data_IF_649138211518
#
_entry.id   IF_649138211518
#
_cell.length_a   1.000
_cell.length_b   1.000
_cell.length_c   1.000
_cell.angle_alpha   90.00
_cell.angle_beta   90.00
_cell.angle_gamma   90.00
#
_symmetry.space_group_name_H-M   'P 1'
#
loop_
_entity.id
_entity.type
_entity.pdbx_description
1 polymer ?
#
# COMPACT_ATOMS: atom_id res chain seq x y z
N UNK A 1 -0.53 33.49 13.36
CA UNK A 1 -0.43 33.18 12.67
C UNK A 1 -0.61 31.43 12.20
N UNK A 2 -1.72 31.13 11.97
CA UNK A 2 -2.06 29.77 11.86
C UNK A 2 -1.58 29.29 10.64
N UNK A 3 -0.20 28.53 10.82
CA UNK A 3 -0.09 27.68 9.27
C UNK A 3 -1.44 26.71 9.19
N UNK A 4 -1.79 26.74 8.23
CA UNK A 4 -2.76 25.64 8.17
C UNK A 4 -1.85 24.54 7.32
N UNK A 5 -2.04 23.39 8.34
CA UNK A 5 -1.32 22.04 7.48
C UNK A 5 -1.75 21.48 6.87
N UNK A 6 -2.72 22.11 6.10
CA UNK A 6 -4.01 21.39 5.31
C UNK A 6 -3.79 20.36 3.79
N UNK A 7 -3.58 19.26 3.99
CA UNK A 7 -3.11 18.79 2.81
C UNK A 7 -2.28 17.78 2.91
N UNK A 8 -1.78 17.08 4.19
CA UNK A 8 -0.60 15.88 4.58
C UNK A 8 -1.51 14.72 4.84
N UNK A 9 -1.13 13.38 3.85
CA UNK A 9 -1.43 12.15 4.83
C UNK A 9 -0.47 11.82 5.07
N UNK A 10 -0.49 10.60 6.24
CA UNK A 10 0.70 9.78 6.74
C UNK A 10 0.09 8.39 6.02
N UNK A 11 1.55 8.21 5.23
CA UNK A 11 1.53 6.76 4.88
C UNK A 11 1.10 5.53 5.74
N UNK A 12 0.50 4.79 5.47
CA UNK A 12 -0.12 3.24 6.31
C UNK A 12 1.41 2.74 6.64
N UNK A 13 1.84 2.79 5.93
CA UNK A 13 3.23 2.00 5.33
C UNK A 13 4.54 2.23 6.09
N UNK A 14 5.12 3.15 5.79
CA UNK A 14 6.20 3.95 6.09
C UNK A 14 6.09 4.94 7.39
N UNK A 15 5.07 5.45 7.75
CA UNK A 15 4.10 6.20 8.91
C UNK A 15 4.68 7.33 8.74
N UNK A 16 5.25 8.21 7.93
CA UNK A 16 5.42 9.25 7.50
C UNK A 16 4.67 10.18 6.80
N UNK A 17 4.67 11.27 6.69
CA UNK A 17 3.56 12.66 6.36
C UNK A 17 3.80 12.99 5.35
N UNK A 18 3.44 12.59 3.99
CA UNK A 18 3.21 13.26 2.71
C UNK A 18 2.54 14.28 2.14
N UNK A 19 2.43 14.58 1.06
CA UNK A 19 1.57 15.47 0.64
C UNK A 19 0.55 14.53 0.32
N UNK A 20 -1.00 15.38 -0.11
CA UNK A 20 -1.97 14.34 -0.70
C UNK A 20 -1.77 13.97 -2.12
N UNK A 21 -1.21 14.99 -2.68
CA UNK A 21 -0.87 14.95 -3.97
C UNK A 21 0.32 13.35 -3.91
N UNK A 22 0.91 13.05 -3.13
CA UNK A 22 2.15 12.19 -3.02
C UNK A 22 1.79 10.97 -2.43
N UNK A 23 0.20 10.67 -2.51
CA UNK A 23 -0.31 9.36 -1.60
C UNK A 23 -1.31 9.40 -2.58
N UNK A 24 -0.96 7.91 -2.84
CA UNK A 24 -1.81 6.95 -3.65
C UNK A 24 -2.94 5.88 -2.51
N UNK A 25 -3.90 6.65 -2.76
CA UNK A 25 -4.95 5.67 -1.92
C UNK A 25 -5.14 3.97 -2.82
N UNK A 26 -5.03 3.40 -1.92
CA UNK A 26 -5.64 2.08 -2.68
C UNK A 26 -6.73 1.27 -1.94
N UNK A 27 -7.92 0.39 -2.28
CA UNK A 27 -8.84 0.07 -2.10
C UNK A 27 -8.74 -1.44 -1.54
N UNK A 28 -8.41 -2.09 -0.82
CA UNK A 28 -7.99 -3.12 -0.43
C UNK A 28 -9.08 -3.67 0.17
N UNK A 29 -9.43 -5.05 -0.17
CA UNK A 29 -11.09 -5.77 -0.34
C UNK A 29 -10.78 -6.20 1.51
N UNK A 30 -10.03 -6.48 2.40
CA UNK A 30 -9.53 -6.87 3.61
C UNK A 30 -9.57 -6.17 4.85
N UNK A 31 -8.90 -4.49 4.41
CA UNK A 31 -8.22 -3.54 5.37
C UNK A 31 -8.84 -2.77 4.84
N UNK A 32 -9.71 -2.59 3.86
CA UNK A 32 -10.46 -1.31 3.26
C UNK A 32 -9.32 -0.25 2.65
N UNK A 33 -9.61 1.08 2.72
CA UNK A 33 -8.82 2.27 1.96
C UNK A 33 -7.18 2.38 2.92
N UNK A 34 -6.27 2.31 2.16
CA UNK A 34 -4.95 2.60 2.44
C UNK A 34 -4.00 3.20 1.52
N UNK A 35 -3.55 4.66 2.91
CA UNK A 35 -3.07 5.47 1.67
C UNK A 35 -1.05 5.15 2.13
N UNK A 36 -0.92 5.26 1.05
CA UNK A 36 0.55 4.99 0.56
C UNK A 36 1.20 6.07 -0.29
N UNK A 37 2.44 6.23 0.43
CA UNK A 37 3.02 7.44 -0.18
C UNK A 37 3.55 6.42 -2.14
N UNK A 38 3.72 7.25 -3.04
CA UNK A 38 3.94 6.83 -4.33
C UNK A 38 5.25 5.85 -4.08
N UNK A 39 6.22 6.18 -3.86
CA UNK A 39 7.59 5.10 -3.14
C UNK A 39 6.88 3.28 -2.74
N UNK A 40 6.00 3.52 -1.52
CA UNK A 40 5.21 2.50 -1.21
C UNK A 40 4.25 1.80 -2.04
N UNK A 41 3.78 2.70 -2.89
CA UNK A 41 2.44 2.21 -3.85
C UNK A 41 2.74 1.32 -5.07
N UNK A 42 4.05 1.98 -5.04
CA UNK A 42 5.19 0.99 -6.37
C UNK A 42 5.53 -0.28 -5.81
N UNK A 43 6.42 -0.46 -4.65
CA UNK A 43 6.02 -1.50 -4.05
C UNK A 43 4.69 -2.43 -3.29
N UNK A 44 3.64 -1.75 -4.06
CA UNK A 44 2.83 -2.77 -3.84
C UNK A 44 2.64 -3.86 -4.78
N UNK A 45 2.04 -4.92 -4.57
CA UNK A 45 1.83 -5.77 -5.12
C UNK A 45 0.40 -6.48 -4.49
N UNK A 46 -0.64 -7.23 -5.80
CA UNK A 46 -1.85 -7.70 -5.72
C UNK A 46 -1.07 -8.85 -6.00
N UNK A 47 -2.07 -9.92 -4.72
CA UNK A 47 -2.24 -11.14 -5.02
C UNK A 47 -2.66 -11.69 -5.98
N UNK A 48 -2.55 -12.52 -6.93
CA UNK A 48 -3.51 -13.15 -8.01
C UNK A 48 -4.60 -13.78 -6.94
N UNK A 49 -4.20 -14.77 -6.00
CA UNK A 49 -5.82 -15.94 -5.75
C UNK A 49 -6.66 -14.62 -4.24
N UNK A 50 -6.26 -14.21 -3.29
CA UNK A 50 -6.88 -13.09 -2.50
C UNK A 50 -7.29 -11.92 -3.22
N UNK A 51 -6.61 -10.98 -4.15
CA UNK A 51 -7.05 -9.99 -4.72
C UNK A 51 -6.37 -8.71 -3.22
N UNK A 52 -5.63 -9.31 -2.56
CA UNK A 52 -5.23 -8.00 -0.64
C UNK A 52 -3.75 -7.59 -1.57
N UNK A 53 -3.87 -6.53 -1.54
CA UNK A 53 -2.45 -5.87 -1.91
C UNK A 53 -1.45 -5.87 -0.92
N UNK A 54 -0.29 -6.20 -0.73
CA UNK A 54 1.07 -6.86 0.15
C UNK A 54 2.32 -6.33 -0.49
N UNK A 55 3.19 -5.94 0.37
CA UNK A 55 4.35 -5.52 0.31
C UNK A 55 4.97 -6.37 -0.83
N UNK A 56 5.93 -6.18 -2.06
CA UNK A 56 6.73 -6.99 -3.13
C UNK A 56 7.87 -7.72 -1.90
N UNK A 57 8.43 -7.22 -0.85
CA UNK A 57 8.94 -7.98 0.45
C UNK A 57 7.92 -9.09 1.31
N UNK A 58 6.72 -9.41 1.29
CA UNK A 58 5.63 -9.98 1.68
C UNK A 58 5.02 -10.76 0.65
N UNK A 59 5.62 -10.84 -0.54
CA UNK A 59 4.97 -11.54 -1.55
C UNK A 59 5.75 -12.79 -1.81
N UNK A 60 5.18 -14.11 -2.19
CA UNK A 60 5.38 -15.36 -2.59
C UNK A 60 5.48 -15.06 -3.87
N UNK A 61 6.33 -15.61 -4.62
CA UNK A 61 6.47 -15.51 -6.41
C UNK A 61 6.26 -17.15 -6.57
N UNK A 62 5.52 -17.80 -6.74
CA UNK A 62 5.59 -18.79 -7.84
C UNK A 62 5.18 -18.71 -9.20
N UNK A 63 6.63 -19.40 -9.77
CA UNK A 63 6.58 -18.68 -10.78
C UNK A 63 6.42 -17.41 -11.38
N UNK A 64 5.22 -17.04 -12.54
CA UNK A 64 4.36 -16.41 -12.81
C UNK A 64 3.14 -15.67 -11.96
N UNK A 65 2.88 -16.04 -11.13
CA UNK A 65 1.70 -16.04 -10.06
C UNK A 65 2.38 -15.44 -8.53
N UNK A 66 2.12 -13.96 -8.25
CA UNK A 66 2.08 -13.42 -7.48
C UNK A 66 0.97 -13.71 -5.57
N UNK A 67 1.57 -14.29 -5.48
CA UNK A 67 0.96 -14.69 -3.76
C UNK A 67 0.91 -13.59 -2.47
N UNK A 68 -0.09 -13.76 -1.78
CA UNK A 68 0.55 -12.82 -0.46
C UNK A 68 1.13 -14.01 0.29
N UNK A 69 1.59 -13.57 1.67
CA UNK A 69 2.56 -14.85 2.69
C UNK A 69 1.31 -15.43 3.00
N UNK A 70 -0.21 -15.41 2.86
CA UNK A 70 -1.18 -16.05 3.26
C UNK A 70 -1.45 -17.02 2.29
N UNK A 71 -1.40 -16.67 1.05
CA UNK A 71 -1.83 -17.28 -0.28
C UNK A 71 -1.16 -18.51 -0.54
N UNK A 72 0.38 -18.24 -0.69
CA UNK A 72 1.59 -18.92 -0.71
C UNK A 72 2.15 -19.71 0.35
N UNK A 73 1.46 -19.90 1.25
CA UNK A 73 1.92 -20.88 2.00
C UNK A 73 0.42 -21.84 2.39
#
# INVERSE_FOLDING_TARGET
MTLALENHTQCDHCCNYFKNEEITEINDIDLGLINLCNECSEKMLQCDICKHYTLEDETIRHGEAILCQHCGN
#
